data_IF_391572087631
#
_entry.id   IF_391572087631
#
_cell.length_a   1.000
_cell.length_b   1.000
_cell.length_c   1.000
_cell.angle_alpha   90.00
_cell.angle_beta   90.00
_cell.angle_gamma   90.00
#
_symmetry.space_group_name_H-M   'P 1'
#
loop_
_entity.id
_entity.type
_entity.pdbx_description
1 polymer ?
#
# COMPACT_ATOMS: atom_id res chain seq x y z
N UNK A 1 -10.24 7.04 22.04
CA UNK A 1 -10.37 7.10 20.91
C UNK A 1 -10.68 5.78 19.77
N UNK A 2 -12.23 6.25 19.68
CA UNK A 2 -13.03 4.51 19.19
C UNK A 2 -12.39 4.26 17.62
N UNK A 3 -11.88 2.81 17.53
CA UNK A 3 -11.64 2.32 16.62
C UNK A 3 -12.28 2.30 15.39
N UNK A 4 -13.36 2.93 14.92
CA UNK A 4 -14.09 3.11 13.65
C UNK A 4 -13.16 2.08 12.75
N UNK A 5 -12.41 2.46 12.57
CA UNK A 5 -11.62 1.58 11.45
C UNK A 5 -10.53 0.91 11.26
N UNK A 6 -10.28 -0.02 12.26
CA UNK A 6 -9.71 -1.08 12.58
C UNK A 6 -10.02 -1.85 11.75
N UNK A 7 -10.87 -2.54 11.08
CA UNK A 7 -11.16 -3.65 10.06
C UNK A 7 -10.88 -2.79 8.63
N UNK A 8 -10.79 -1.89 8.76
CA UNK A 8 -10.51 -0.75 7.55
C UNK A 8 -8.81 -1.08 6.98
N UNK A 9 -8.40 -0.45 8.33
CA UNK A 9 -6.73 -0.40 8.56
C UNK A 9 -5.89 -2.09 8.07
N UNK A 10 -7.32 -3.20 8.62
CA UNK A 10 -6.24 -4.32 9.09
C UNK A 10 -6.50 -4.69 7.27
N UNK A 11 -7.29 -4.80 6.67
CA UNK A 11 -7.71 -5.07 5.00
C UNK A 11 -7.22 -4.11 4.20
N UNK A 12 -6.33 -3.00 4.20
CA UNK A 12 -5.66 -2.05 4.06
C UNK A 12 -3.69 -2.85 3.97
N UNK A 13 -3.82 -2.84 5.06
CA UNK A 13 -2.33 -3.49 5.41
C UNK A 13 -1.98 -4.80 5.30
N UNK A 14 -3.24 -5.98 5.06
CA UNK A 14 -2.93 -7.30 4.66
C UNK A 14 -2.72 -7.36 3.48
N UNK A 15 -3.75 -6.60 2.36
CA UNK A 15 -3.37 -6.06 0.44
C UNK A 15 -2.23 -5.78 0.02
N UNK A 16 -1.20 -4.62 1.10
CA UNK A 16 -0.46 -3.63 1.20
C UNK A 16 1.00 -5.11 1.28
N UNK A 17 0.72 -5.39 2.79
CA UNK A 17 1.87 -6.68 2.78
C UNK A 17 1.93 -8.19 1.97
N UNK A 18 0.21 -8.61 1.18
CA UNK A 18 0.52 -9.73 0.39
C UNK A 18 0.76 -9.36 -1.14
N UNK A 19 0.75 -8.08 -1.32
CA UNK A 19 1.12 -7.86 -2.93
C UNK A 19 2.92 -7.48 -2.55
N UNK A 20 3.06 -6.91 -1.31
CA UNK A 20 4.80 -6.49 -1.15
C UNK A 20 5.21 -8.07 -0.98
N UNK A 21 4.65 -9.43 -0.55
CA UNK A 21 5.14 -10.84 -0.32
C UNK A 21 5.24 -11.42 -1.81
N UNK A 22 4.35 -10.86 -2.55
CA UNK A 22 4.13 -11.96 -4.18
C UNK A 22 5.05 -11.21 -4.67
N UNK A 23 5.55 -9.49 -4.48
CA UNK A 23 6.53 -9.33 -5.45
C UNK A 23 8.03 -9.40 -5.08
N UNK A 24 8.21 -9.75 -3.52
CA UNK A 24 9.32 -9.98 -3.03
C UNK A 24 10.66 -10.62 -3.45
N UNK A 25 11.58 -10.14 -3.99
CA UNK A 25 12.65 -8.80 -3.10
C UNK A 25 12.24 -8.00 -4.41
N UNK A 26 11.77 -7.71 -5.30
CA UNK A 26 11.64 -6.33 -5.72
C UNK A 26 10.39 -5.38 -5.72
N UNK A 27 11.49 -4.03 -5.52
CA UNK A 27 10.09 -2.90 -5.07
C UNK A 27 9.36 -2.38 -5.99
N UNK A 28 8.38 -2.61 -5.67
CA UNK A 28 6.71 -2.04 -6.59
C UNK A 28 6.31 -0.76 -6.03
N UNK A 29 5.26 -0.09 -7.13
CA UNK A 29 4.54 0.77 -6.40
C UNK A 29 3.16 0.60 -6.32
N UNK A 30 2.77 0.93 -5.18
CA UNK A 30 1.54 1.04 -4.28
C UNK A 30 0.59 1.79 -5.12
N UNK A 31 -0.29 1.27 -6.00
CA UNK A 31 -1.21 1.68 -6.47
C UNK A 31 -2.48 1.21 -6.03
N UNK A 32 -3.35 1.67 -5.04
CA UNK A 32 -4.31 1.27 -3.95
C UNK A 32 -5.65 0.89 -5.23
N UNK A 33 -5.96 1.70 -6.33
CA UNK A 33 -6.81 1.40 -7.29
C UNK A 33 -6.60 0.00 -7.67
N UNK A 34 -5.44 -0.06 -7.94
CA UNK A 34 -4.88 -1.45 -8.65
C UNK A 34 -4.99 -2.63 -7.79
N UNK A 35 -4.78 -2.32 -6.89
CA UNK A 35 -5.25 -3.52 -5.61
C UNK A 35 -5.84 -3.91 -5.43
N UNK A 36 -6.71 -3.25 -5.44
CA UNK A 36 -8.47 -3.31 -5.32
C UNK A 36 -8.64 -2.88 -3.83
N UNK A 37 -8.30 -1.94 -3.77
CA UNK A 37 -8.33 -0.99 -1.92
C UNK A 37 -9.01 -0.06 -2.36
N UNK A 38 -9.30 0.94 -3.33
CA UNK A 38 -10.37 1.84 -3.70
C UNK A 38 -10.74 1.48 -5.02
N UNK A 39 -12.00 1.49 -4.92
CA UNK A 39 -13.24 1.98 -6.26
C UNK A 39 -12.81 2.27 -7.88
N UNK A 40 -12.19 3.53 -7.43
CA UNK A 40 -11.42 4.63 -8.67
C UNK A 40 -9.80 4.77 -8.04
N UNK A 41 -9.94 5.90 -8.91
CA UNK A 41 -8.63 6.91 -8.84
C UNK A 41 -8.57 7.86 -7.94
N UNK A 42 -7.35 8.44 -7.35
CA UNK A 42 -7.98 9.25 -6.31
C UNK A 42 -8.08 11.35 -7.31
N UNK A 43 -7.68 10.63 -8.41
CA UNK A 43 -7.79 12.20 -9.46
C UNK A 43 -8.15 11.87 -10.27
N UNK A 44 -9.26 12.25 -11.15
CA UNK A 44 -9.50 12.38 -12.40
C UNK A 44 -9.60 13.58 -13.05
N UNK A 45 -8.99 13.76 -14.71
CA UNK A 45 -9.11 14.98 -15.21
C UNK A 45 -10.51 15.42 -15.38
N UNK A 46 -10.54 16.69 -15.10
CA UNK A 46 -11.62 17.71 -14.65
C UNK A 46 -11.76 18.38 -16.03
N UNK A 47 -10.93 19.34 -16.59
CA UNK A 47 -10.65 20.24 -17.74
C UNK A 47 -9.92 19.78 -18.95
N UNK A 48 -10.31 20.05 -19.91
CA UNK A 48 -9.45 20.07 -21.57
C UNK A 48 -7.62 20.31 -20.95
N UNK A 49 -7.43 21.39 -20.03
CA UNK A 49 -6.02 21.62 -19.53
C UNK A 49 -5.50 20.95 -18.78
N UNK A 50 -6.11 19.83 -19.07
CA UNK A 50 -5.57 18.74 -17.86
C UNK A 50 -5.29 18.47 -16.40
N UNK A 51 -6.09 19.82 -16.01
CA UNK A 51 -6.45 19.38 -14.12
C UNK A 51 -6.66 18.57 -13.57
N UNK A 52 -5.92 17.79 -12.98
CA UNK A 52 -6.73 16.95 -11.75
C UNK A 52 -7.79 17.62 -10.96
N UNK A 53 -8.74 17.05 -10.65
CA UNK A 53 -9.67 17.42 -9.57
C UNK A 53 -9.70 15.73 -8.71
N UNK A 54 -9.64 16.24 -7.80
CA UNK A 54 -10.09 15.05 -6.72
C UNK A 54 -11.24 14.66 -7.14
N UNK A 55 -11.63 13.24 -6.80
CA UNK A 55 -12.56 12.36 -6.70
C UNK A 55 -13.04 12.04 -5.42
N UNK A 56 -14.21 11.45 -5.26
CA UNK A 56 -14.64 10.92 -4.06
C UNK A 56 -14.32 9.86 -3.12
N UNK A 57 -13.22 9.20 -4.37
CA UNK A 57 -12.58 8.53 -3.57
C UNK A 57 -10.74 8.95 -2.96
N UNK A 58 -10.73 9.70 -3.48
CA UNK A 58 -9.60 10.62 -3.08
C UNK A 58 -9.60 10.30 -1.56
N UNK A 59 -10.14 10.26 -0.12
CA UNK A 59 -10.05 10.25 0.81
C UNK A 59 -9.44 8.59 1.13
N UNK A 60 -9.99 8.00 0.37
CA UNK A 60 -9.93 6.22 0.67
C UNK A 60 -8.20 6.09 0.64
N UNK A 61 -7.66 6.84 -0.79
CA UNK A 61 -6.41 7.12 -1.06
C UNK A 61 -5.22 7.59 -0.64
N UNK A 62 -5.76 8.40 0.46
CA UNK A 62 -5.12 9.26 1.46
C UNK A 62 -4.83 7.76 2.94
N UNK A 63 -6.06 7.70 3.17
CA UNK A 63 -6.36 7.06 4.11
C UNK A 63 -5.45 5.27 3.89
N UNK A 64 -5.40 5.05 2.77
CA UNK A 64 -3.97 3.92 2.30
C UNK A 64 -2.74 4.20 2.51
N UNK A 65 -2.70 5.22 1.81
CA UNK A 65 -1.23 6.22 1.90
C UNK A 65 -0.91 6.27 3.76
N UNK A 66 -1.70 6.78 4.56
CA UNK A 66 -1.68 6.36 6.00
C UNK A 66 -1.08 5.20 6.69
N UNK A 67 -1.76 4.58 6.31
CA UNK A 67 -1.44 3.01 6.68
C UNK A 67 -0.24 2.89 6.29
N UNK A 68 -0.10 2.66 4.82
CA UNK A 68 1.61 2.70 4.44
C UNK A 68 2.43 3.53 5.28
N UNK A 69 2.33 4.61 5.30
CA UNK A 69 3.15 5.40 6.24
C UNK A 69 3.67 4.98 7.79
N UNK A 70 2.41 4.52 7.81
CA UNK A 70 2.42 4.15 9.04
C UNK A 70 3.24 3.00 9.38
N UNK A 71 3.41 1.40 8.66
CA UNK A 71 4.18 0.33 7.92
C UNK A 71 5.69 1.00 8.29
N UNK A 72 6.02 1.78 7.06
CA UNK A 72 7.18 2.72 6.93
C UNK A 72 7.74 2.67 8.39
N UNK A 73 7.32 3.78 8.75
CA UNK A 73 7.66 4.48 10.11
C UNK A 73 8.00 3.55 11.50
N UNK A 74 6.76 2.20 11.40
CA UNK A 74 7.32 1.21 12.13
C UNK A 74 8.81 0.06 11.50
N UNK A 75 9.11 0.71 10.46
CA UNK A 75 9.87 -0.17 9.81
C UNK A 75 10.03 -1.63 9.14
N UNK A 76 8.81 -2.22 9.47
CA UNK A 76 7.98 -2.97 8.22
C UNK A 76 7.95 -3.24 6.70
N UNK A 77 8.08 -1.74 6.24
CA UNK A 77 8.82 -1.64 5.14
C UNK A 77 9.66 -0.31 4.28
N UNK A 78 9.73 -0.16 3.21
CA UNK A 78 10.84 1.01 2.82
C UNK A 78 10.26 1.18 1.94
N UNK A 79 10.43 2.54 1.05
CA UNK A 79 10.00 3.27 -0.04
C UNK A 79 9.55 4.37 0.26
N UNK A 80 9.15 5.62 -0.96
CA UNK A 80 8.64 6.97 -0.50
C UNK A 80 7.18 6.27 -0.56
N UNK A 81 6.24 7.25 0.03
CA UNK A 81 5.04 7.22 0.77
C UNK A 81 4.50 8.73 0.45
N UNK A 82 3.91 9.20 -1.18
CA UNK A 82 3.28 10.51 -1.16
C UNK A 82 1.86 10.21 -0.24
N UNK A 83 0.94 11.60 -1.03
CA UNK A 83 -0.15 12.06 -0.38
C UNK A 83 -1.30 10.38 -0.44
N UNK A 84 -1.45 9.99 -1.58
CA UNK A 84 -2.28 9.19 -1.92
C UNK A 84 -1.76 8.21 -2.57
N UNK A 85 -0.67 7.98 -3.08
CA UNK A 85 0.03 7.07 -3.35
C UNK A 85 1.67 6.28 -2.70
N UNK A 86 1.83 5.96 -3.30
CA UNK A 86 3.60 4.88 -2.61
C UNK A 86 4.29 4.16 -3.80
N UNK A 87 5.87 4.80 -4.13
CA UNK A 87 6.88 4.32 -4.66
C UNK A 87 7.92 3.49 -4.41
N UNK A 88 8.46 2.21 -5.16
CA UNK A 88 9.13 1.72 -4.64
C UNK A 88 9.52 1.00 -3.22
N UNK A 89 7.96 0.67 -3.16
CA UNK A 89 7.96 -0.07 -1.40
C UNK A 89 8.19 -1.57 -1.47
N UNK A 90 9.55 -2.19 -0.42
CA UNK A 90 9.55 -3.48 -0.26
C UNK A 90 9.29 -3.94 0.91
N UNK A 91 8.90 -5.11 1.57
CA UNK A 91 9.69 -5.41 2.92
C UNK A 91 10.99 -5.20 3.07
N UNK A 92 10.66 -5.05 4.50
CA UNK A 92 12.52 -4.79 5.40
C UNK A 92 12.32 -6.41 6.08
N UNK A 93 13.63 -6.94 6.10
CA UNK A 93 13.07 -8.43 7.41
C UNK A 93 12.78 -8.22 8.47
N UNK A 94 11.88 -6.95 9.16
CA UNK A 94 11.09 -6.75 10.32
C UNK A 94 9.56 -7.20 9.63
N UNK A 95 9.56 -6.77 8.41
CA UNK A 95 7.77 -6.53 7.68
C UNK A 95 8.20 -8.39 7.38
N UNK A 96 8.87 -8.88 6.79
CA UNK A 96 8.87 -10.13 6.17
C UNK A 96 8.65 -11.40 7.38
N UNK A 97 8.92 -11.00 8.97
CA UNK A 97 9.03 -12.03 9.92
C UNK A 97 7.47 -11.08 10.24
N UNK A 98 6.77 -10.61 10.21
CA UNK A 98 5.46 -10.46 10.79
C UNK A 98 4.72 -10.89 9.71
N UNK A 99 4.95 -11.62 8.26
CA UNK A 99 4.15 -12.45 7.21
C UNK A 99 3.94 -14.11 7.78
N UNK A 100 5.23 -14.07 8.68
CA UNK A 100 5.30 -15.54 8.71
C UNK A 100 6.48 -16.61 8.49
N UNK A 101 7.85 -15.46 8.17
CA UNK A 101 8.36 -16.56 7.65
C UNK A 101 8.58 -16.60 5.81
N UNK A 102 9.87 -16.85 5.28
CA UNK A 102 10.49 -16.56 3.76
C UNK A 102 9.40 -16.38 3.11
N UNK A 103 8.89 -15.35 1.82
CA UNK A 103 7.92 -15.66 1.13
C UNK A 103 8.29 -16.72 0.04
N UNK A 104 7.39 -17.58 -0.61
CA UNK A 104 7.17 -18.90 -1.58
C UNK A 104 8.56 -18.11 -2.38
N UNK A 105 8.76 -17.05 -2.86
CA UNK A 105 10.04 -16.55 -3.88
C UNK A 105 11.31 -16.89 -3.34
N UNK A 106 11.90 -17.56 -2.24
CA UNK A 106 12.90 -17.84 -1.51
C UNK A 106 12.91 -19.27 -0.93
N UNK A 107 11.82 -20.38 -1.47
CA UNK A 107 11.75 -21.75 -0.93
C UNK A 107 12.66 -22.32 -2.28
N UNK A 108 14.29 -21.98 -2.49
CA UNK A 108 15.02 -22.51 -2.96
C UNK A 108 14.78 -24.25 -2.76
N UNK A 109 14.31 -25.03 -3.63
CA UNK A 109 14.22 -26.47 -3.62
C UNK A 109 15.37 -26.95 -3.46
N UNK A 110 16.23 -27.38 -2.15
CA UNK A 110 17.13 -28.82 -1.90
C UNK A 110 16.79 -30.04 -2.28
#
# INVERSE_FOLDING_TARGET
MDLKNAAEFDRVVTRVLSALADAFPQPIDLRFDELGLVEGPAYKEVDTYGRAGSTEYSPQHVFAAQCVRFLAAESYLTGTVHSDWATGVVLTAKGLDLIGGPPSSLRTTH
#
